data_IF_028082257927
#
_entry.id   IF_028082257927
#
_cell.length_a   1.000
_cell.length_b   1.000
_cell.length_c   1.000
_cell.angle_alpha   90.00
_cell.angle_beta   90.00
_cell.angle_gamma   90.00
#
_symmetry.space_group_name_H-M   'P 1'
#
loop_
_entity.id
_entity.type
_entity.pdbx_description
1 polymer ?
#
# COMPACT_ATOMS: atom_id res chain seq x y z
N UNK A 1 -23.22 35.90 28.87
CA UNK A 1 -23.90 34.60 28.14
C UNK A 1 -23.80 34.73 26.81
N UNK A 2 -23.12 35.85 26.22
CA UNK A 2 -22.70 35.45 24.23
C UNK A 2 -21.51 35.35 24.59
N UNK A 3 -20.46 35.29 25.09
CA UNK A 3 -19.06 35.08 25.31
C UNK A 3 -18.77 33.65 26.07
N UNK A 4 -19.42 32.82 26.44
CA UNK A 4 -19.78 31.05 26.82
C UNK A 4 -20.15 30.57 25.61
N UNK A 5 -21.13 31.26 24.85
CA UNK A 5 -21.42 30.44 23.54
C UNK A 5 -20.94 30.62 22.52
N UNK A 6 -19.63 31.27 22.61
CA UNK A 6 -18.43 31.86 21.46
C UNK A 6 -17.48 31.22 21.95
N UNK A 7 -17.75 30.92 22.81
CA UNK A 7 -16.30 29.50 23.62
C UNK A 7 -16.64 28.13 23.48
N UNK A 8 -17.76 27.92 23.37
CA UNK A 8 -18.46 26.91 23.34
C UNK A 8 -18.54 26.50 21.53
N UNK A 9 -18.69 27.24 20.48
CA UNK A 9 -18.83 27.38 19.36
C UNK A 9 -17.53 26.89 18.92
N UNK A 10 -16.05 27.84 19.27
CA UNK A 10 -15.29 27.46 19.21
C UNK A 10 -14.25 25.84 19.63
N UNK A 11 -14.44 25.63 20.53
CA UNK A 11 -14.01 24.60 21.17
C UNK A 11 -14.79 23.55 20.43
N UNK A 12 -16.05 23.33 19.86
CA UNK A 12 -16.65 22.52 19.31
C UNK A 12 -16.14 22.09 17.66
N UNK A 13 -15.43 23.73 17.11
CA UNK A 13 -14.72 23.59 15.70
C UNK A 13 -13.17 22.82 15.53
N UNK A 14 -12.76 23.12 17.34
CA UNK A 14 -11.31 22.27 17.04
C UNK A 14 -11.44 20.78 17.04
N UNK A 15 -12.62 20.04 17.45
CA UNK A 15 -12.69 18.92 17.83
C UNK A 15 -13.08 18.29 16.01
N UNK A 16 -13.24 18.85 15.21
CA UNK A 16 -13.21 18.23 14.08
C UNK A 16 -12.17 17.56 13.25
N UNK A 17 -11.00 18.08 13.52
CA UNK A 17 -9.61 17.94 13.54
C UNK A 17 -9.01 16.20 14.04
N UNK A 18 -10.35 15.41 14.43
CA UNK A 18 -9.34 14.23 14.32
C UNK A 18 -8.84 13.39 12.99
N UNK A 19 -7.64 13.45 13.22
CA UNK A 19 -6.61 13.07 12.66
C UNK A 19 -7.08 11.58 12.15
N UNK A 20 -7.12 11.76 10.64
CA UNK A 20 -7.13 10.92 9.71
C UNK A 20 -6.04 10.21 9.18
N UNK A 21 -4.93 10.10 10.76
CA UNK A 21 -3.28 10.23 10.33
C UNK A 21 -3.34 8.33 10.78
N UNK A 22 -4.17 7.51 11.00
CA UNK A 22 -4.00 6.30 11.01
C UNK A 22 -4.58 5.56 9.83
N UNK A 23 -4.08 4.81 9.27
CA UNK A 23 -4.02 3.94 8.46
C UNK A 23 -4.80 3.29 8.61
N UNK A 24 -5.55 2.74 7.64
CA UNK A 24 -6.73 1.83 7.89
C UNK A 24 -6.43 0.32 7.97
N UNK A 25 -5.21 0.12 8.00
CA UNK A 25 -4.34 -1.28 8.00
C UNK A 25 -3.34 -1.08 9.28
N UNK A 26 -3.02 -0.14 10.09
CA UNK A 26 -2.62 -0.10 11.42
C UNK A 26 -2.93 -1.14 12.48
N UNK A 27 -4.10 -1.54 12.22
CA UNK A 27 -4.98 -2.62 12.87
C UNK A 27 -4.40 -4.11 12.49
N UNK A 28 -3.69 -4.56 11.15
CA UNK A 28 -3.12 -5.58 11.27
C UNK A 28 -1.72 -5.36 11.09
N UNK A 29 -0.87 -4.27 11.74
CA UNK A 29 0.56 -4.92 12.31
C UNK A 29 0.58 -5.24 12.88
N UNK A 30 -0.48 -5.26 13.96
CA UNK A 30 -0.33 -5.96 15.76
C UNK A 30 -1.42 -7.52 15.41
N UNK A 31 -1.71 -8.03 14.49
CA UNK A 31 -3.03 -8.82 14.04
C UNK A 31 -2.12 -10.12 14.81
N UNK A 32 -2.81 -11.10 15.32
CA UNK A 32 -1.76 -12.45 15.64
C UNK A 32 -2.34 -12.93 13.84
N UNK A 33 -1.68 -13.86 13.25
CA UNK A 33 -1.58 -14.64 12.35
C UNK A 33 -1.61 -13.43 11.18
N UNK A 34 -1.19 -12.47 10.67
CA UNK A 34 -0.92 -11.64 10.13
C UNK A 34 0.65 -11.55 10.25
N UNK A 35 1.75 -11.36 9.06
CA UNK A 35 2.71 -11.45 8.48
C UNK A 35 2.60 -9.70 8.22
N UNK A 36 3.15 -8.66 8.76
CA UNK A 36 3.53 -7.31 8.24
C UNK A 36 4.83 -7.08 7.91
N UNK A 37 5.04 -6.23 7.08
CA UNK A 37 6.28 -5.29 6.78
C UNK A 37 6.14 -3.95 6.69
N UNK A 38 6.70 -3.01 7.03
CA UNK A 38 6.44 -1.52 7.33
C UNK A 38 7.70 -0.83 7.16
N UNK A 39 7.92 -0.16 6.17
CA UNK A 39 9.02 0.67 5.67
C UNK A 39 8.84 1.99 6.06
N UNK A 40 9.24 3.13 6.22
CA UNK A 40 9.08 4.27 6.34
C UNK A 40 10.03 4.95 5.46
N UNK A 41 9.06 6.27 5.54
CA UNK A 41 10.15 7.27 3.93
C UNK A 41 11.73 7.40 5.14
N UNK A 42 11.91 7.04 6.03
CA UNK A 42 13.20 7.58 6.96
C UNK A 42 14.21 6.55 6.85
N UNK A 43 13.59 5.14 6.42
CA UNK A 43 14.01 3.83 6.42
C UNK A 43 14.26 4.16 4.71
N UNK A 44 14.13 4.05 4.11
CA UNK A 44 14.35 4.38 2.42
C UNK A 44 15.33 5.22 2.23
N UNK A 45 15.38 6.45 2.79
CA UNK A 45 16.81 7.54 2.81
C UNK A 45 17.87 7.07 3.69
N UNK A 46 17.92 6.02 4.46
CA UNK A 46 19.55 5.14 4.74
C UNK A 46 19.45 4.45 4.26
N UNK A 47 18.52 3.43 3.36
CA UNK A 47 18.70 2.60 2.54
C UNK A 47 19.44 3.06 1.11
N UNK A 48 18.75 4.44 0.52
CA UNK A 48 19.30 4.55 -0.51
C UNK A 48 20.88 5.58 -0.34
N UNK A 49 21.37 5.44 1.07
CA UNK A 49 23.11 5.88 1.37
C UNK A 49 24.04 4.38 1.29
N UNK A 50 22.99 3.36 1.33
CA UNK A 50 23.62 1.77 1.03
C UNK A 50 23.89 1.66 -0.23
N UNK A 51 25.03 2.28 -1.50
CA UNK A 51 25.18 1.35 -2.43
C UNK A 51 25.24 0.51 -2.37
N UNK A 52 24.14 -0.34 -3.18
CA UNK A 52 24.51 -2.09 -3.56
C UNK A 52 24.74 -1.79 -4.92
N UNK A 53 26.19 -1.45 -4.61
CA UNK A 53 27.21 -1.94 -6.13
C UNK A 53 27.55 -3.40 -5.91
N UNK A 54 26.31 -4.43 -6.16
CA UNK A 54 26.49 -5.58 -6.73
C UNK A 54 27.39 -5.77 -8.01
N UNK A 55 28.47 -6.09 -8.45
CA UNK A 55 29.43 -6.05 -9.33
C UNK A 55 28.33 -6.85 -10.69
N UNK A 56 27.22 -7.55 -10.29
CA UNK A 56 26.70 -9.05 -11.26
C UNK A 56 25.34 -8.43 -11.14
N UNK A 57 24.62 -7.70 -10.62
CA UNK A 57 23.45 -7.75 -10.83
C UNK A 57 23.21 -6.58 -11.23
N UNK A 58 22.80 -6.53 -12.86
CA UNK A 58 22.74 -5.97 -13.45
C UNK A 58 21.45 -4.52 -13.66
N UNK A 59 21.07 -3.33 -13.51
CA UNK A 59 19.48 -2.34 -13.94
C UNK A 59 18.49 -2.66 -13.58
N UNK A 60 18.30 -3.67 -12.93
CA UNK A 60 17.06 -4.61 -12.21
C UNK A 60 16.93 -3.77 -10.88
N UNK A 61 17.69 -4.25 -10.13
CA UNK A 61 17.71 -3.87 -8.33
C UNK A 61 17.68 -1.83 -8.41
N UNK A 62 19.09 -1.75 -9.30
CA UNK A 62 18.96 -0.31 -9.43
C UNK A 62 17.40 0.42 -10.07
N UNK A 63 16.87 -0.09 -10.83
CA UNK A 63 15.80 0.12 -11.14
C UNK A 63 14.47 0.34 -9.96
N UNK A 64 14.86 -0.60 -9.58
CA UNK A 64 13.90 -0.53 -8.25
C UNK A 64 13.97 0.08 -7.19
N UNK A 65 15.44 0.30 -7.04
CA UNK A 65 15.76 0.96 -5.59
C UNK A 65 15.40 2.57 -6.12
N UNK A 66 15.81 3.48 -7.50
CA UNK A 66 14.96 4.68 -7.96
C UNK A 66 13.63 4.57 -7.90
N UNK A 67 12.83 3.80 -7.85
CA UNK A 67 11.15 3.99 -7.72
C UNK A 67 10.96 3.63 -6.67
N UNK A 68 11.93 3.29 -5.53
CA UNK A 68 11.25 3.06 -4.03
C UNK A 68 11.98 4.68 -3.11
N UNK A 69 13.18 5.31 -3.83
CA UNK A 69 13.61 6.25 -3.66
C UNK A 69 12.43 7.64 -3.39
N UNK A 70 11.44 7.68 -4.15
CA UNK A 70 9.80 8.94 -4.04
C UNK A 70 8.78 8.09 -3.59
N UNK A 71 9.44 7.11 -2.68
CA UNK A 71 7.99 6.61 -1.69
C UNK A 71 8.45 7.09 0.03
N UNK A 72 6.75 7.17 0.29
CA UNK A 72 6.97 7.68 1.78
C UNK A 72 6.68 6.53 2.22
N UNK A 73 5.94 5.51 2.31
CA UNK A 73 5.32 4.27 2.86
C UNK A 73 5.71 3.24 1.87
N UNK A 74 5.91 2.12 2.30
CA UNK A 74 5.49 0.74 1.88
C UNK A 74 5.35 -0.21 3.18
N UNK A 75 3.88 -0.72 3.15
CA UNK A 75 3.27 -1.51 3.65
C UNK A 75 3.09 -2.84 3.12
N UNK A 76 3.18 -4.48 3.74
CA UNK A 76 2.87 -5.15 3.36
C UNK A 76 2.13 -6.35 4.09
N UNK A 77 0.91 -6.68 3.99
CA UNK A 77 0.46 -7.82 4.91
C UNK A 77 0.31 -8.86 4.53
N UNK A 78 -0.16 -10.20 5.17
CA UNK A 78 -0.05 -11.36 4.30
C UNK A 78 -0.63 -12.38 5.42
N UNK A 79 -1.94 -13.07 4.81
CA UNK A 79 -2.08 -14.15 6.19
C UNK A 79 -2.51 -15.76 5.46
N UNK A 80 -2.46 -16.07 6.05
CA UNK A 80 -2.68 -17.55 5.35
C UNK A 80 -4.16 -18.41 6.27
N UNK A 81 -4.91 -17.82 6.94
CA UNK A 81 -5.97 -17.51 7.69
C UNK A 81 -6.87 -16.91 6.89
N UNK A 82 -8.11 -18.00 6.21
CA UNK A 82 -8.96 -17.57 5.16
C UNK A 82 -10.35 -16.58 5.63
N UNK A 83 -10.80 -16.14 7.28
CA UNK A 83 -11.18 -15.98 7.88
C UNK A 83 -10.08 -14.14 8.30
N UNK A 84 -9.55 -14.00 8.57
CA UNK A 84 -8.14 -12.71 8.13
C UNK A 84 -8.14 -12.11 6.71
N UNK A 85 -7.91 -13.26 5.70
CA UNK A 85 -8.26 -12.82 4.46
C UNK A 85 -9.60 -12.36 4.07
N UNK A 86 -11.09 -12.40 4.62
CA UNK A 86 -12.21 -11.80 4.51
C UNK A 86 -11.91 -10.66 4.90
N UNK A 87 -11.31 -10.69 6.19
CA UNK A 87 -10.76 -9.20 6.96
C UNK A 87 -10.21 -8.40 6.15
N UNK A 88 -9.24 -8.54 5.49
CA UNK A 88 -8.52 -7.77 5.01
C UNK A 88 -8.97 -7.46 3.74
N UNK A 89 -9.83 -8.08 2.97
CA UNK A 89 -11.05 -7.64 1.85
C UNK A 89 -11.72 -6.58 2.23
N UNK A 90 -12.20 -6.77 3.76
CA UNK A 90 -13.01 -5.82 3.77
C UNK A 90 -12.63 -4.34 4.08
N UNK A 91 -10.91 -4.38 4.68
CA UNK A 91 -10.51 -3.16 4.85
C UNK A 91 -9.87 -2.64 3.69
N UNK A 92 -9.81 -3.30 3.09
CA UNK A 92 -9.20 -2.42 1.78
C UNK A 92 -10.21 -1.99 0.87
N UNK A 93 -11.61 -2.96 1.10
CA UNK A 93 -12.89 -1.76 0.45
C UNK A 93 -13.45 -0.65 0.80
N UNK A 94 -12.88 -0.93 2.12
CA UNK A 94 -12.61 0.16 3.61
C UNK A 94 -12.11 1.80 3.21
N UNK A 95 -10.98 1.46 2.64
CA UNK A 95 -9.60 2.44 2.39
C UNK A 95 -10.10 3.12 1.30
N UNK A 96 -10.83 1.83 0.10
CA UNK A 96 -10.51 2.65 -1.41
C UNK A 96 -11.72 3.59 -1.01
N UNK A 97 -12.75 3.19 -0.66
CA UNK A 97 -13.60 4.61 -0.26
C UNK A 97 -13.45 5.70 0.09
N UNK A 98 -12.89 5.49 1.85
CA UNK A 98 -12.72 6.60 2.49
C UNK A 98 -11.50 7.34 1.77
N UNK A 99 -10.23 6.64 1.03
CA UNK A 99 -9.31 7.36 0.66
C UNK A 99 -10.02 7.59 -0.88
N UNK A 100 -10.98 7.31 -1.38
CA UNK A 100 -11.46 7.67 -2.82
C UNK A 100 -10.21 7.54 -3.67
N UNK A 101 -10.06 6.32 -3.68
CA UNK A 101 -9.04 5.48 -4.46
C UNK A 101 -9.66 4.74 -6.35
N UNK A 102 -9.27 4.95 -6.91
CA UNK A 102 -10.01 4.41 -8.65
C UNK A 102 -9.37 3.26 -8.44
N UNK A 103 -10.68 2.31 -8.99
CA UNK A 103 -9.76 1.32 -9.64
C UNK A 103 -8.67 0.86 -10.71
N UNK A 104 -7.69 0.18 -10.40
CA UNK A 104 -7.21 0.53 -11.93
C UNK A 104 -7.08 -0.83 -13.05
N UNK A 105 -7.04 -1.86 -12.02
CA UNK A 105 -7.16 -3.30 -12.43
C UNK A 105 -7.78 -4.33 -12.05
N UNK A 106 -8.64 -5.09 -12.30
CA UNK A 106 -9.04 -6.18 -11.60
C UNK A 106 -8.71 -7.51 -12.80
N UNK A 107 -7.91 -8.48 -11.74
CA UNK A 107 -7.93 -9.80 -12.48
C UNK A 107 -8.32 -10.86 -11.52
N UNK A 108 -8.87 -11.93 -12.62
CA UNK A 108 -9.35 -13.37 -11.87
C UNK A 108 -8.90 -14.34 -12.95
N UNK A 109 -8.52 -15.35 -12.24
CA UNK A 109 -7.97 -16.60 -12.44
C UNK A 109 -8.22 -17.08 -12.13
N UNK A 110 -8.91 -18.69 -11.75
CA UNK A 110 -9.47 -19.91 -11.06
C UNK A 110 -10.24 -18.86 -9.85
N UNK A 111 -9.19 -19.10 -8.91
CA UNK A 111 -9.59 -19.13 -7.60
C UNK A 111 -8.93 -18.08 -7.19
N UNK A 112 -7.92 -17.11 -7.71
CA UNK A 112 -7.24 -15.81 -7.49
C UNK A 112 -7.67 -14.71 -8.02
N UNK A 113 -7.61 -13.90 -7.48
CA UNK A 113 -8.37 -12.54 -7.70
C UNK A 113 -6.91 -11.18 -7.01
N UNK A 114 -7.08 -10.14 -8.22
CA UNK A 114 -5.67 -9.67 -8.17
C UNK A 114 -6.89 -8.08 -8.05
N UNK A 115 -6.85 -7.35 -7.12
CA UNK A 115 -7.51 -6.11 -7.08
C UNK A 115 -6.57 -4.95 -7.37
N UNK A 116 -5.87 -3.98 -8.45
CA UNK A 116 -5.11 -2.49 -8.11
C UNK A 116 -5.87 -1.40 -7.95
N UNK A 117 -5.95 -0.75 -6.97
CA UNK A 117 -6.65 0.78 -6.85
C UNK A 117 -5.39 2.20 -7.12
N UNK A 118 -5.86 3.13 -7.01
CA UNK A 118 -4.69 3.92 -7.05
C UNK A 118 -5.35 5.46 -6.66
N UNK A 119 -4.65 6.60 -6.11
CA UNK A 119 -4.91 7.50 -5.91
C UNK A 119 -4.00 8.42 -6.80
N UNK A 120 -4.93 8.93 -7.95
CA UNK A 120 -4.76 9.93 -8.91
C UNK A 120 -4.13 10.83 -8.17
N UNK A 121 -2.82 12.25 -9.19
CA UNK A 121 -2.70 13.31 -8.93
C UNK A 121 -3.19 14.33 -9.85
N UNK A 122 -3.10 14.90 -10.14
CA UNK A 122 -3.33 16.27 -10.85
C UNK A 122 -1.99 15.99 -12.04
N UNK A 123 -0.83 15.08 -12.03
CA UNK A 123 0.23 14.80 -12.84
C UNK A 123 -0.63 13.35 -13.41
N UNK A 124 -0.66 13.38 -14.69
CA UNK A 124 -1.56 12.15 -15.23
C UNK A 124 -0.56 11.19 -14.89
N UNK A 125 0.76 11.37 -14.91
CA UNK A 125 1.86 10.70 -14.76
C UNK A 125 2.10 10.01 -13.53
N UNK A 126 1.98 10.31 -12.66
CA UNK A 126 1.90 10.37 -11.25
C UNK A 126 0.57 9.83 -10.28
N UNK A 127 0.63 8.90 -9.48
CA UNK A 127 0.03 8.58 -8.86
C UNK A 127 0.63 8.73 -6.83
N UNK A 128 -0.33 8.71 -5.99
CA UNK A 128 0.56 9.55 -4.54
C UNK A 128 0.07 8.17 -4.00
N UNK A 129 -0.70 6.89 -4.29
CA UNK A 129 -0.74 6.04 -3.51
C UNK A 129 -1.57 5.05 -4.59
N UNK A 130 -0.67 3.44 -4.70
CA UNK A 130 -0.76 2.33 -5.17
C UNK A 130 -1.94 1.38 -3.89
N UNK A 131 -2.64 0.77 -4.06
CA UNK A 131 -3.43 -0.54 -2.92
C UNK A 131 -3.35 -1.61 -3.92
N UNK A 132 -2.97 -2.49 -3.59
CA UNK A 132 -3.01 -3.78 -4.00
C UNK A 132 -3.78 -4.86 -3.13
N UNK A 133 -4.79 -5.73 -3.86
CA UNK A 133 -4.95 -7.00 -2.69
C UNK A 133 -4.83 -7.84 -3.83
N UNK A 134 -4.59 -8.85 -3.33
CA UNK A 134 -4.34 -10.55 -4.06
C UNK A 134 -5.45 -11.32 -3.05
N UNK A 135 -6.01 -12.41 -3.49
CA UNK A 135 -6.16 -13.81 -2.57
C UNK A 135 -6.85 -14.84 -3.39
N UNK A 136 -6.73 -15.63 -2.62
CA UNK A 136 -6.75 -17.02 -3.02
C UNK A 136 -5.16 -17.29 -3.78
N UNK A 137 -4.15 -17.05 -3.65
CA UNK A 137 -2.77 -17.72 -3.72
C UNK A 137 -2.47 -18.53 -3.15
N UNK A 138 -3.14 -19.26 -2.23
CA UNK A 138 -2.55 -20.54 -1.64
C UNK A 138 -1.76 -21.82 -2.23
N UNK A 139 -2.34 -21.78 -3.72
CA UNK A 139 -1.84 -22.69 -4.67
C UNK A 139 -0.61 -22.34 -4.64
N UNK A 140 0.06 -20.85 -5.76
CA UNK A 140 0.87 -19.83 -5.93
C UNK A 140 2.06 -20.27 -5.15
N UNK A 141 1.80 -19.74 -3.57
CA UNK A 141 2.75 -20.06 -1.89
C UNK A 141 2.95 -21.22 -1.72
N UNK A 142 2.28 -22.34 -2.31
CA UNK A 142 2.53 -23.26 -1.62
C UNK A 142 1.70 -23.10 0.11
N UNK A 143 0.73 -22.80 -0.24
CA UNK A 143 0.06 -22.44 1.46
C UNK A 143 1.01 -21.46 2.04
N UNK A 144 1.76 -20.84 1.66
CA UNK A 144 2.45 -19.33 2.47
C UNK A 144 1.57 -18.23 2.54
N UNK A 145 0.37 -18.07 1.55
CA UNK A 145 -0.55 -17.15 2.20
C UNK A 145 -1.48 -17.31 0.89
N UNK A 146 -2.79 -17.09 1.40
CA UNK A 146 -3.99 -16.72 1.78
C UNK A 146 -4.55 -15.73 1.00
N UNK A 147 -3.99 -14.26 1.69
CA UNK A 147 -4.44 -12.93 0.92
C UNK A 147 -3.09 -12.10 1.42
N UNK A 148 -2.70 -11.36 -0.05
CA UNK A 148 -1.80 -9.89 0.33
C UNK A 148 -2.27 -8.96 0.26
N UNK A 149 -1.83 -7.63 0.90
CA UNK A 149 -2.38 -6.87 0.53
C UNK A 149 -0.51 -5.81 0.79
N UNK A 150 -0.58 -4.78 -0.31
CA UNK A 150 0.45 -3.83 -0.39
C UNK A 150 0.15 -2.59 -0.83
N UNK A 151 0.58 -1.93 0.40
CA UNK A 151 0.56 -0.52 -0.17
C UNK A 151 1.59 0.10 -0.24
N UNK A 152 1.14 0.94 -1.49
CA UNK A 152 2.74 1.98 -1.50
C UNK A 152 1.90 3.46 -1.29
N UNK A 153 3.01 4.42 -0.87
CA UNK A 153 2.32 5.57 -0.48
C UNK A 153 3.82 6.79 -1.15
N UNK A 154 3.85 7.32 -1.64
CA UNK A 154 4.36 8.69 -2.46
C UNK A 154 3.96 9.32 -3.79
N UNK A 155 5.06 9.23 -4.53
CA UNK A 155 5.60 9.89 -6.12
C UNK A 155 5.55 9.36 -6.55
N UNK A 156 4.72 8.15 -7.02
CA UNK A 156 4.51 7.15 -8.27
C UNK A 156 4.34 7.48 -8.94
N UNK A 157 5.48 7.05 -10.01
CA UNK A 157 5.65 7.04 -12.05
C UNK A 157 4.69 5.79 -11.91
N UNK A 158 3.54 5.81 -13.01
CA UNK A 158 2.79 4.70 -13.65
C UNK A 158 3.46 4.34 -14.70
N UNK A 159 4.35 4.87 -15.37
CA UNK A 159 4.96 4.10 -16.68
C UNK A 159 6.09 3.28 -15.94
N UNK A 160 6.28 3.32 -14.64
CA UNK A 160 8.05 3.11 -14.68
C UNK A 160 7.32 1.77 -13.76
N UNK A 161 5.91 1.60 -13.39
CA UNK A 161 5.29 0.42 -12.93
C UNK A 161 5.13 -0.77 -13.31
N UNK A 162 4.69 -0.46 -14.90
CA UNK A 162 4.71 -0.98 -16.18
C UNK A 162 6.07 -2.06 -16.43
N UNK A 163 7.11 -1.35 -16.25
CA UNK A 163 8.16 -2.11 -16.39
C UNK A 163 8.67 -2.92 -15.29
N UNK A 164 8.44 -3.00 -14.41
CA UNK A 164 8.43 -4.04 -13.57
C UNK A 164 7.87 -4.87 -13.43
N UNK A 165 6.28 -5.21 -13.61
CA UNK A 165 5.28 -6.10 -14.12
C UNK A 165 6.09 -6.76 -15.06
N UNK A 166 6.21 -6.42 -16.28
CA UNK A 166 6.85 -7.00 -16.92
C UNK A 166 8.38 -7.79 -16.63
N UNK A 167 8.76 -7.17 -15.86
CA UNK A 167 10.17 -7.97 -14.84
C UNK A 167 10.08 -8.87 -14.45
N UNK A 168 8.72 -9.07 -13.38
CA UNK A 168 8.68 -10.34 -12.52
C UNK A 168 7.38 -11.10 -13.53
N UNK A 169 7.01 -10.68 -14.62
CA UNK A 169 6.17 -11.95 -15.24
C UNK A 169 7.07 -12.72 -16.31
N UNK A 170 8.05 -12.21 -16.88
CA UNK A 170 9.47 -12.61 -17.68
C UNK A 170 10.25 -13.59 -17.14
N UNK A 171 10.15 -13.66 -16.34
CA UNK A 171 11.27 -14.93 -15.08
C UNK A 171 10.18 -15.89 -14.65
N UNK A 172 9.52 -16.52 -15.07
CA UNK A 172 8.76 -17.37 -15.10
C UNK A 172 8.06 -18.67 -16.37
#
# INVERSE_FOLDING_TARGET
>A
TTMKKTILLIALAITSTISYGQSTFDKLEDMDGVMSVVISKDAFKILSKFNFESENEGNEMTEVFKMIENLNEFKTFSTKIPEIATQMESMVKKAVRVQKLTELMRLKEDNSKVWIYVKTTSNKDLVSEVLMLVKGIDKQTNGMSEALIVSLRGAIDINKMSSLVDTFTKNN
#
